data_IF_821481106996
#
_entry.id   IF_821481106996
#
_cell.length_a   1.000
_cell.length_b   1.000
_cell.length_c   1.000
_cell.angle_alpha   90.00
_cell.angle_beta   90.00
_cell.angle_gamma   90.00
#
_symmetry.space_group_name_H-M   'P 1'
#
loop_
_entity.id
_entity.type
_entity.pdbx_description
1 polymer ?
#
# COMPACT_ATOMS: atom_id res chain seq x y z
N UNK A 1 5.12 36.43 -22.93
CA UNK A 1 4.51 35.69 -22.26
C UNK A 1 5.96 34.59 -21.52
N UNK A 2 6.05 35.12 -20.61
CA UNK A 2 7.29 34.28 -19.90
C UNK A 2 7.09 32.57 -19.48
N UNK A 3 7.32 31.94 -20.19
CA UNK A 3 7.34 30.25 -20.01
C UNK A 3 8.41 29.55 -19.23
N UNK A 4 9.25 30.00 -18.69
CA UNK A 4 10.30 29.89 -17.79
C UNK A 4 9.46 28.76 -16.28
N UNK A 5 8.33 29.83 -16.18
CA UNK A 5 7.87 28.97 -14.66
C UNK A 5 7.36 28.17 -14.67
N UNK A 6 6.28 27.82 -15.81
CA UNK A 6 6.22 26.36 -16.24
C UNK A 6 6.90 25.39 -16.82
N UNK A 7 8.00 25.62 -16.99
CA UNK A 7 9.05 24.81 -17.57
C UNK A 7 9.53 23.88 -16.32
N UNK A 8 10.21 25.27 -15.59
CA UNK A 8 10.54 24.87 -14.08
C UNK A 8 9.75 23.61 -12.90
N UNK A 9 8.35 24.53 -13.04
CA UNK A 9 7.15 23.34 -12.47
C UNK A 9 7.41 22.24 -12.94
N UNK A 10 7.01 21.99 -13.97
CA UNK A 10 6.78 20.87 -14.83
C UNK A 10 8.16 19.97 -14.80
N UNK A 11 9.24 20.18 -14.67
CA UNK A 11 10.67 19.95 -14.45
C UNK A 11 10.61 19.36 -12.99
N UNK A 12 10.45 19.60 -12.71
CA UNK A 12 10.40 19.66 -10.35
C UNK A 12 9.23 18.23 -10.04
N UNK A 13 7.80 18.62 -10.68
CA UNK A 13 6.70 17.73 -10.70
C UNK A 13 6.88 16.18 -11.18
N UNK A 14 7.88 16.17 -12.20
CA UNK A 14 8.41 15.26 -13.22
C UNK A 14 9.55 14.60 -12.76
N UNK A 15 10.33 14.96 -11.96
CA UNK A 15 11.21 14.51 -10.99
C UNK A 15 10.66 13.97 -9.99
N UNK A 16 10.11 14.82 -9.00
CA UNK A 16 9.17 14.03 -7.37
C UNK A 16 8.61 13.08 -7.85
N UNK A 17 7.76 12.86 -8.61
CA UNK A 17 6.93 11.67 -9.45
C UNK A 17 7.99 10.72 -9.65
N UNK A 18 8.86 10.64 -10.25
CA UNK A 18 9.94 9.55 -10.97
C UNK A 18 10.25 9.02 -9.70
N UNK A 19 11.09 10.01 -8.69
CA UNK A 19 11.85 9.56 -7.49
C UNK A 19 11.00 9.02 -6.37
N UNK A 20 9.32 9.03 -6.23
CA UNK A 20 9.24 8.50 -5.44
C UNK A 20 8.35 7.08 -6.04
N UNK A 21 8.73 7.24 -7.20
CA UNK A 21 8.12 5.87 -8.07
C UNK A 21 9.69 4.73 -7.88
N UNK A 22 10.40 5.36 -7.87
CA UNK A 22 11.52 4.27 -7.76
C UNK A 22 11.94 3.91 -6.27
N UNK A 23 11.56 4.50 -5.44
CA UNK A 23 11.09 4.58 -3.97
C UNK A 23 10.82 3.59 -3.82
N UNK A 24 9.08 3.49 -4.29
CA UNK A 24 8.08 2.55 -4.15
C UNK A 24 8.29 1.05 -4.61
N UNK A 25 9.09 1.32 -5.86
CA UNK A 25 9.77 -0.19 -7.08
C UNK A 25 10.96 -1.09 -5.84
N UNK A 26 11.56 -0.10 -5.36
CA UNK A 26 12.40 -0.56 -4.42
C UNK A 26 11.86 -1.42 -2.81
N UNK A 27 10.92 -1.11 -2.46
CA UNK A 27 10.30 -1.39 -1.50
C UNK A 27 9.51 -2.52 -1.83
N UNK A 28 9.16 -3.08 -2.63
CA UNK A 28 8.46 -3.97 -3.64
C UNK A 28 6.65 -3.97 -2.81
N UNK A 29 6.51 -2.66 -2.78
CA UNK A 29 5.28 -2.14 -2.07
C UNK A 29 4.45 -1.33 -3.73
N UNK A 30 3.20 -1.74 -4.13
CA UNK A 30 2.90 -1.21 -4.45
C UNK A 30 3.21 0.84 -4.21
N UNK A 31 2.75 1.63 -5.05
CA UNK A 31 3.01 2.70 -4.92
C UNK A 31 1.98 3.23 -3.69
N UNK A 32 1.97 3.49 -2.59
CA UNK A 32 1.23 3.45 -1.30
C UNK A 32 0.33 4.38 -2.10
N UNK A 33 -1.06 3.96 -1.86
CA UNK A 33 -2.67 5.14 -2.06
C UNK A 33 -2.65 6.11 -1.19
N UNK A 34 -3.08 6.75 -1.42
CA UNK A 34 -3.23 8.30 -0.60
C UNK A 34 -3.90 7.91 0.66
N UNK A 35 -4.81 6.67 0.01
CA UNK A 35 -5.45 6.09 1.08
C UNK A 35 -4.93 5.24 1.91
N UNK A 36 -4.13 4.37 1.97
CA UNK A 36 -3.18 3.41 2.62
C UNK A 36 -1.90 4.67 3.34
N UNK A 37 -1.64 5.65 2.93
CA UNK A 37 -1.08 6.37 3.79
C UNK A 37 -1.81 7.67 4.86
N UNK A 38 -2.73 7.80 4.59
CA UNK A 38 -3.98 8.40 5.18
C UNK A 38 -4.65 7.48 6.81
N UNK A 39 -4.72 6.31 6.05
CA UNK A 39 -5.06 5.18 6.95
C UNK A 39 -3.88 3.94 6.36
N UNK A 40 -2.51 3.78 7.37
CA UNK A 40 -2.03 2.99 7.73
C UNK A 40 -2.99 1.68 7.83
N UNK A 41 -3.71 0.55 7.12
CA UNK A 41 -4.13 -0.43 7.54
C UNK A 41 -3.11 -1.27 7.92
N UNK A 42 -3.38 -1.37 9.60
CA UNK A 42 -2.40 -1.99 10.10
C UNK A 42 -2.69 -3.41 9.72
N UNK A 43 -1.48 -4.07 9.03
CA UNK A 43 -1.41 -5.35 8.81
C UNK A 43 -0.85 -6.19 9.39
N UNK A 44 -1.20 -6.16 10.80
CA UNK A 44 -1.04 -6.82 11.83
C UNK A 44 -2.52 -7.63 12.41
N UNK A 45 -3.62 -7.20 11.74
CA UNK A 45 -4.58 -8.41 12.12
C UNK A 45 -4.66 -9.17 10.85
N UNK A 46 -4.47 -8.84 9.85
CA UNK A 46 -4.67 -10.17 8.62
C UNK A 46 -3.93 -11.59 9.31
N UNK A 47 -2.61 -11.45 10.11
CA UNK A 47 -2.85 -12.67 10.36
C UNK A 47 -2.97 -13.26 11.46
N UNK A 48 -3.76 -12.70 12.80
CA UNK A 48 -4.83 -13.14 13.76
C UNK A 48 -6.35 -13.36 12.87
N UNK A 49 -6.46 -13.07 12.39
CA UNK A 49 -7.99 -13.61 11.83
C UNK A 49 -7.55 -14.90 10.96
N UNK A 50 -6.78 -15.28 9.84
CA UNK A 50 -6.14 -16.60 9.19
C UNK A 50 -5.79 -17.22 10.12
N UNK A 51 -5.53 -17.01 11.59
CA UNK A 51 -5.43 -18.41 12.79
C UNK A 51 -6.66 -18.23 12.77
N UNK A 52 -7.74 -17.29 13.27
CA UNK A 52 -8.65 -17.46 13.85
C UNK A 52 -10.17 -18.62 12.85
N UNK A 53 -9.92 -17.93 11.71
CA UNK A 53 -9.96 -18.58 10.48
C UNK A 53 -10.38 -20.67 10.55
N UNK A 54 -8.57 -20.37 10.51
CA UNK A 54 -8.35 -21.95 10.65
C UNK A 54 -9.15 -22.74 11.99
N UNK A 55 -8.71 -21.99 13.07
CA UNK A 55 -9.57 -22.50 14.13
C UNK A 55 -11.27 -22.79 14.34
N UNK A 56 -11.83 -22.11 13.26
CA UNK A 56 -13.34 -21.95 13.26
C UNK A 56 -13.29 -23.43 12.33
N UNK A 57 -12.77 -23.30 11.28
CA UNK A 57 -12.62 -24.95 10.46
C UNK A 57 -12.36 -25.67 11.11
N UNK A 58 -11.83 -26.21 12.01
CA UNK A 58 -11.43 -27.42 12.61
C UNK A 58 -12.65 -27.68 13.75
N UNK A 59 -13.17 -26.48 14.23
CA UNK A 59 -13.83 -26.64 15.46
C UNK A 59 -15.47 -27.04 14.54
N UNK A 60 -15.49 -26.87 13.37
CA UNK A 60 -16.72 -27.11 12.69
C UNK A 60 -16.66 -29.04 12.16
N UNK A 61 -15.32 -28.96 11.76
CA UNK A 61 -15.11 -30.31 11.43
C UNK A 61 -15.33 -31.32 12.39
N UNK A 62 -14.68 -31.08 13.40
CA UNK A 62 -14.75 -31.72 14.96
C UNK A 62 -16.25 -31.77 15.72
N UNK A 63 -17.32 -30.63 15.01
CA UNK A 63 -18.72 -30.85 15.56
C UNK A 63 -19.45 -32.01 15.12
N UNK A 64 -18.88 -32.25 14.06
CA UNK A 64 -19.85 -33.11 12.81
C UNK A 64 -19.98 -34.32 12.72
N UNK A 65 -19.45 -34.56 14.10
CA UNK A 65 -18.91 -36.54 14.37
C UNK A 65 -19.67 -36.67 15.66
#
# INVERSE_FOLDING_TARGET
>A
MNFYPLIGISIGAFLGYYILKILAKRMKKDMPSLGELMYPMHHSDSRRDKINQRKAKLAEEKGKH
#
